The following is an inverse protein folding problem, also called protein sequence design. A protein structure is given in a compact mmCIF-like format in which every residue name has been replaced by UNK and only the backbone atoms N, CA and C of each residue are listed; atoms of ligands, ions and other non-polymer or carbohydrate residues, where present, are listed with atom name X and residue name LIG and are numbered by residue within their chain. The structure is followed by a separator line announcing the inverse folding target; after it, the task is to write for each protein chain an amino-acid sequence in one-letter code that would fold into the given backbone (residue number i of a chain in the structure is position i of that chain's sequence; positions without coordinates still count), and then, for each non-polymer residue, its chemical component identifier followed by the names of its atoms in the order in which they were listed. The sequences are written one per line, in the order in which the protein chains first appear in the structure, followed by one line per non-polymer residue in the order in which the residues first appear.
data_IF_528049217078
#
_entry.id   IF_528049217078
#
_cell.length_a   1.000
_cell.length_b   1.000
_cell.length_c   1.000
_cell.angle_alpha   90.00
_cell.angle_beta   90.00
_cell.angle_gamma   90.00
#
_symmetry.space_group_name_H-M   'P 1'
#
loop_
_entity.id
_entity.type
_entity.pdbx_description
1 polymer ?
#
# COMPACT_ATOMS: atom_id res chain seq x y z
N UNK A 1 20.24 -6.85 -2.83
CA UNK A 1 19.99 -6.34 -4.62
C UNK A 1 18.57 -5.54 -4.33
N UNK A 2 17.36 -6.23 -4.06
CA UNK A 2 16.15 -5.65 -3.61
C UNK A 2 15.97 -3.91 -3.52
N UNK A 3 16.79 -3.83 -1.98
CA UNK A 3 16.85 -2.60 -1.46
C UNK A 3 17.93 -1.39 -2.78
N UNK A 4 18.92 -2.00 -3.18
CA UNK A 4 19.76 -1.04 -4.04
C UNK A 4 18.67 -0.62 -5.30
N UNK A 5 17.68 -1.81 -5.53
CA UNK A 5 16.80 -1.34 -6.74
C UNK A 5 15.69 -0.23 -6.45
N UNK A 6 14.92 -0.31 -5.14
CA UNK A 6 14.70 0.94 -5.05
C UNK A 6 15.24 2.20 -4.95
N UNK A 7 16.53 1.89 -4.54
CA UNK A 7 17.41 3.58 -4.52
C UNK A 7 17.32 3.70 -5.74
N UNK A 8 17.65 2.66 -6.54
CA UNK A 8 18.09 3.01 -7.79
C UNK A 8 16.44 3.43 -8.79
N UNK A 9 15.68 3.18 -8.38
CA UNK A 9 14.13 3.32 -8.96
C UNK A 9 13.40 5.13 -8.51
N UNK A 10 14.24 5.41 -6.86
CA UNK A 10 13.94 6.56 -6.66
C UNK A 10 12.68 6.59 -6.17
N UNK A 11 12.33 4.65 -5.19
CA UNK A 11 11.15 4.24 -4.97
C UNK A 11 10.59 5.75 -3.76
N UNK A 12 11.84 5.79 -2.66
CA UNK A 12 11.51 6.72 -1.09
C UNK A 12 11.13 8.11 -1.85
N UNK A 13 11.63 8.76 -2.60
CA UNK A 13 11.18 9.80 -3.37
C UNK A 13 9.88 9.93 -4.13
N UNK A 14 9.70 8.94 -4.88
CA UNK A 14 8.92 8.70 -5.44
C UNK A 14 7.25 8.73 -4.35
N UNK A 15 7.27 7.81 -3.38
CA UNK A 15 6.57 7.94 -2.38
C UNK A 15 5.64 8.70 -1.75
N UNK A 16 7.07 9.60 -1.04
CA UNK A 16 7.11 11.00 -0.76
C UNK A 16 6.35 11.64 -1.40
N UNK A 17 6.33 11.74 -2.24
CA UNK A 17 5.64 12.82 -3.34
C UNK A 17 4.26 12.62 -3.53
N UNK A 18 4.36 11.70 -3.43
CA UNK A 18 2.70 10.96 -4.29
C UNK A 18 2.34 11.16 -2.96
N UNK A 19 2.44 10.75 -1.73
CA UNK A 19 2.20 11.18 -0.71
C UNK A 19 1.14 12.36 -0.10
N UNK A 20 2.27 13.22 -0.08
CA UNK A 20 2.58 14.84 -0.35
C UNK A 20 1.31 15.05 -1.24
N UNK A 21 1.24 14.92 -2.23
CA UNK A 21 0.59 15.58 -3.43
C UNK A 21 -1.03 15.10 -3.10
N UNK A 22 -1.08 13.51 -3.16
CA UNK A 22 -2.75 13.49 -2.46
C UNK A 22 -3.39 13.95 -1.54
N UNK A 23 -2.50 14.30 -0.37
CA UNK A 23 -3.17 14.77 0.68
C UNK A 23 -3.34 16.52 0.21
N UNK A 24 -2.63 16.96 -0.54
CA UNK A 24 -3.06 18.29 -1.00
C UNK A 24 -3.82 18.28 -1.76
N UNK A 25 -4.54 17.31 -2.75
CA UNK A 25 -5.40 16.82 -3.53
C UNK A 25 -6.94 16.65 -2.93
N UNK A 26 -6.71 16.53 -1.77
CA UNK A 26 -7.76 16.06 -1.03
C UNK A 26 -8.22 17.13 -0.70
N UNK A 27 -7.34 18.02 0.00
CA UNK A 27 -7.68 19.18 1.25
C UNK A 27 -8.72 20.46 -0.07
N UNK A 28 -7.87 20.32 -1.09
CA UNK A 28 -8.26 20.91 -2.36
C UNK A 28 -9.65 21.01 -2.55
N UNK A 29 -10.07 19.74 -3.21
CA UNK A 29 -11.05 19.14 -3.53
C UNK A 29 -12.17 19.52 -2.44
N UNK A 30 -12.01 19.09 -1.28
CA UNK A 30 -12.85 19.38 -0.10
C UNK A 30 -13.08 20.69 0.39
N UNK A 31 -11.78 21.58 0.22
CA UNK A 31 -11.79 23.39 -0.05
C UNK A 31 -12.79 23.76 -1.01
N UNK A 32 -12.99 23.53 -2.52
CA UNK A 32 -13.73 23.83 -3.67
C UNK A 32 -15.12 23.30 -2.98
N UNK A 33 -15.27 22.29 -2.49
CA UNK A 33 -17.16 21.64 -2.03
C UNK A 33 -17.17 22.73 -0.89
N UNK A 34 -16.66 23.05 0.07
CA UNK A 34 -17.22 24.29 0.95
C UNK A 34 -17.33 25.29 0.48
N UNK A 35 -16.88 25.77 -0.30
CA UNK A 35 -16.32 27.44 -0.98
C UNK A 35 -17.85 27.10 -1.88
N UNK A 36 -18.27 26.74 -2.30
CA UNK A 36 -19.66 26.26 -3.05
C UNK A 36 -20.74 26.61 -2.62
N UNK A 37 -20.53 25.86 -1.40
CA UNK A 37 -21.85 25.93 -0.74
C UNK A 37 -21.79 26.96 0.54
N UNK A 38 -20.58 27.74 0.69
CA UNK A 38 -20.66 28.73 1.20
C UNK A 38 -21.13 29.95 0.27
N UNK A 39 -20.99 30.38 -0.77
CA UNK A 39 -21.23 31.00 -1.74
C UNK A 39 -23.07 30.75 -1.62
N UNK A 40 -23.43 30.09 -1.26
CA UNK A 40 -25.02 29.34 -1.25
C UNK A 40 -25.67 29.95 0.04
N UNK A 41 -25.09 30.51 1.05
CA UNK A 41 -25.13 31.45 2.39
C UNK A 41 -25.71 29.54 3.05
N UNK A 42 -25.14 28.52 2.64
CA UNK A 42 -25.26 27.37 3.66
C UNK A 42 -23.81 26.53 3.69
N UNK A 43 -23.74 27.43 5.05
CA UNK A 43 -21.98 26.94 5.35
C UNK A 43 -22.02 25.98 6.09
N UNK A 44 -23.56 25.80 6.84
CA UNK A 44 -22.66 24.83 7.88
C UNK A 44 -22.96 23.22 6.83
N UNK A 45 -23.95 23.69 6.05
CA UNK A 45 -23.87 22.17 5.10
C UNK A 45 -22.67 22.19 4.34
N UNK A 46 -22.28 22.96 3.85
CA UNK A 46 -20.80 23.20 3.05
C UNK A 46 -19.67 22.63 4.09
N UNK A 47 -19.38 23.29 5.51
CA UNK A 47 -18.31 22.66 6.65
C UNK A 47 -19.08 20.99 6.65
N UNK A 48 -20.12 20.61 7.19
CA UNK A 48 -20.60 18.81 7.25
C UNK A 48 -19.98 17.76 5.50
N UNK A 49 -19.93 18.60 4.23
CA UNK A 49 -20.31 18.11 3.76
C UNK A 49 -18.31 17.74 2.88
N UNK A 50 -17.79 19.06 3.28
CA UNK A 50 -16.52 19.14 3.30
C UNK A 50 -15.21 17.96 4.07
N UNK A 51 -15.99 17.97 5.26
CA UNK A 51 -15.63 16.66 6.10
C UNK A 51 -15.60 15.46 5.28
N UNK A 52 -17.01 15.00 5.29
CA UNK A 52 -17.40 13.89 4.71
C UNK A 52 -16.60 13.56 3.47
N UNK A 53 -16.19 14.41 2.53
CA UNK A 53 -15.54 14.11 1.53
C UNK A 53 -14.09 14.24 1.47
N UNK A 54 -13.82 15.03 2.65
CA UNK A 54 -12.34 14.47 3.22
C UNK A 54 -11.47 13.36 3.16
N UNK A 55 -12.85 12.46 3.99
CA UNK A 55 -12.62 11.42 4.38
C UNK A 55 -12.57 10.44 2.86
N UNK A 56 -13.72 10.58 2.46
CA UNK A 56 -13.92 9.48 1.25
C UNK A 56 -13.07 9.77 0.49
N UNK A 57 -12.56 10.73 0.47
CA UNK A 57 -11.25 11.32 -0.95
C UNK A 57 -9.86 10.57 -0.19
N UNK A 58 -9.79 10.91 1.06
CA UNK A 58 -8.73 10.17 1.70
C UNK A 58 -8.46 9.07 1.42
N UNK A 59 -10.06 7.91 1.57
CA UNK A 59 -9.72 6.35 1.59
C UNK A 59 -9.58 6.21 0.09
N UNK A 60 -9.77 6.99 -0.94
CA UNK A 60 -9.25 6.56 -1.76
C UNK A 60 -8.18 7.03 -2.40
N UNK A 61 -7.68 8.23 -2.19
CA UNK A 61 -5.85 8.60 -1.86
C UNK A 61 -4.91 7.21 -1.57
N UNK A 62 -5.51 6.65 -0.38
CA UNK A 62 -4.65 5.83 0.30
C UNK A 62 -4.46 4.11 -0.36
N UNK A 63 -6.09 3.99 -1.11
CA UNK A 63 -6.13 2.75 -2.05
C UNK A 63 -4.56 3.16 -3.29
N UNK A 64 -4.48 3.77 -4.06
CA UNK A 64 -3.57 4.61 -5.01
C UNK A 64 -2.71 4.50 -4.44
N UNK A 65 -2.06 4.94 -3.04
CA UNK A 65 -0.55 4.63 -2.88
C UNK A 65 -0.34 3.52 -2.53
N UNK A 66 -1.13 3.04 -1.28
CA UNK A 66 -0.96 0.80 -1.62
C UNK A 66 -0.77 0.51 -3.21
N UNK A 67 -1.61 0.91 -4.11
CA UNK A 67 -1.31 0.30 -5.23
C UNK A 67 -0.24 0.61 -5.71
N UNK A 68 0.63 1.96 -5.61
CA UNK A 68 2.20 2.11 -6.21
C UNK A 68 2.99 1.57 -5.37
N UNK A 69 2.93 1.55 -4.52
CA UNK A 69 3.62 0.93 -2.79
C UNK A 69 3.71 -0.14 -3.50
N UNK A 70 3.15 -1.45 -4.07
CA UNK A 70 2.87 -2.76 -4.22
C UNK A 70 3.67 -2.77 -6.43
N UNK A 71 3.03 -2.05 -7.41
CA UNK A 71 3.87 -2.17 -8.33
C UNK A 71 5.69 -1.76 -8.43
N UNK A 72 6.04 -0.94 -7.34
CA UNK A 72 7.89 -0.36 -6.97
C UNK A 72 8.24 -1.93 -6.52
N UNK A 73 7.62 -2.63 -5.37
CA UNK A 73 7.87 -4.23 -5.33
C UNK A 73 8.56 -5.11 -6.84
N UNK A 74 7.31 -5.03 -7.75
CA UNK A 74 7.58 -5.50 -8.64
C UNK A 74 9.01 -5.11 -9.54
N UNK A 75 9.03 -3.93 -9.64
CA UNK A 75 10.02 -3.29 -10.31
C UNK A 75 11.41 -2.95 -9.39
N UNK A 76 11.62 -3.54 -8.15
CA UNK A 76 12.64 -4.05 -7.27
C UNK A 76 12.90 -5.51 -7.57
N UNK A 77 12.11 -6.24 -7.34
CA UNK A 77 11.83 -7.75 -7.58
C UNK A 77 12.69 -8.32 -9.48
N UNK A 78 12.25 -7.29 -10.55
CA UNK A 78 12.66 -7.49 -11.37
C UNK A 78 14.17 -6.86 -11.72
N UNK A 79 14.90 -5.70 -11.00
CA UNK A 79 15.82 -5.39 -10.89
C UNK A 79 16.97 -6.31 -9.98
N UNK A 80 16.32 -6.80 -8.70
CA UNK A 80 17.69 -7.81 -8.09
C UNK A 80 17.79 -9.15 -9.29
N UNK A 81 16.10 -9.56 -10.35
CA UNK A 81 16.73 -10.56 -11.22
C UNK A 81 17.31 -10.35 -12.11
N UNK A 82 17.53 -9.35 -12.53
CA UNK A 82 18.29 -8.83 -13.62
C UNK A 82 19.88 -8.89 -13.37
N UNK A 83 20.04 -8.00 -12.14
CA UNK A 83 21.68 -8.71 -11.62
C UNK A 83 22.46 -9.28 -11.14
N UNK A 84 21.42 -10.38 -9.80
CA UNK A 84 22.06 -11.50 -9.73
C UNK A 84 21.38 -12.79 -9.67
N UNK A 85 20.32 -13.04 -11.08
CA UNK A 85 19.60 -14.02 -11.24
C UNK A 85 18.28 -14.41 -11.05
N UNK A 86 17.47 -14.49 -10.98
CA UNK A 86 16.30 -14.87 -11.12
C UNK A 86 15.90 -16.08 -9.77
N UNK A 87 16.49 -16.90 -9.82
CA UNK A 87 16.47 -18.13 -9.35
C UNK A 87 16.92 -17.53 -7.41
N UNK A 88 18.10 -16.71 -7.75
CA UNK A 88 18.62 -16.59 -6.11
C UNK A 88 17.60 -15.20 -5.13
N UNK A 89 16.35 -14.72 -6.17
CA UNK A 89 15.46 -14.00 -5.33
C UNK A 89 14.05 -14.72 -5.39
N UNK A 90 13.78 -15.84 -6.34
CA UNK A 90 12.99 -16.92 -6.02
C UNK A 90 13.34 -17.32 -4.76
N UNK A 91 14.36 -18.16 -4.42
CA UNK A 91 14.66 -18.79 -3.31
C UNK A 91 15.31 -17.99 -1.76
N UNK A 92 15.11 -16.56 -2.02
CA UNK A 92 15.17 -15.74 -0.81
C UNK A 92 13.82 -15.89 -0.50
N UNK A 93 12.82 -15.44 -1.35
CA UNK A 93 11.17 -14.77 -0.96
C UNK A 93 10.54 -16.02 -0.46
N UNK A 94 10.63 -17.47 -1.11
CA UNK A 94 10.70 -18.59 -0.70
C UNK A 94 11.34 -18.83 0.99
N UNK A 95 12.70 -18.34 0.88
CA UNK A 95 13.16 -18.76 2.66
C UNK A 95 11.83 -17.69 3.47
N UNK A 96 12.14 -16.61 3.21
CA UNK A 96 11.21 -15.88 3.70
C UNK A 96 9.73 -15.90 4.41
N UNK A 97 8.80 -16.67 3.01
CA UNK A 97 7.51 -17.31 3.38
C UNK A 97 7.82 -18.47 4.50
N UNK A 98 8.67 -19.49 4.33
CA UNK A 98 8.86 -20.35 5.30
C UNK A 98 8.62 -19.64 6.74
N UNK A 99 9.81 -18.58 6.85
CA UNK A 99 9.71 -18.13 8.40
C UNK A 99 8.25 -17.46 8.95
N UNK A 100 8.07 -16.42 7.69
CA UNK A 100 6.76 -16.26 8.28
C UNK A 100 5.43 -17.18 8.80
N UNK A 101 5.45 -18.01 7.56
CA UNK A 101 4.87 -19.23 8.17
C UNK A 101 4.84 -19.83 9.47
N UNK A 102 6.02 -19.83 9.61
CA UNK A 102 6.58 -20.56 11.25
C UNK A 102 6.36 -19.97 12.28
N UNK A 103 6.46 -18.32 12.17
CA UNK A 103 6.50 -17.44 13.21
C UNK A 103 4.85 -16.99 13.30
N UNK A 104 3.98 -16.93 12.03
CA UNK A 104 2.43 -17.27 12.48
C UNK A 104 1.78 -18.27 13.68
N UNK A 105 2.23 -19.67 13.11
CA UNK A 105 1.79 -20.89 13.83
C UNK A 105 2.10 -20.64 15.47
N UNK A 106 3.78 -19.89 15.59
CA UNK A 106 3.85 -19.92 16.85
C UNK A 106 3.33 -18.85 17.44
N UNK A 107 3.11 -17.61 17.16
CA UNK A 107 2.20 -16.36 17.73
C UNK A 107 0.78 -16.71 18.00
N UNK A 108 0.37 -17.96 17.37
CA UNK A 108 -1.49 -18.05 17.57
C UNK A 108 -1.47 -19.00 19.09
N UNK A 109 -0.51 -19.35 19.74
CA UNK A 109 -0.53 -19.52 20.76
C UNK A 109 -0.82 -18.47 22.23
N UNK A 110 -0.28 -17.75 22.14
CA UNK A 110 -0.50 -16.48 22.58
C UNK A 110 -0.74 -14.49 22.59
N UNK A 111 -1.68 -14.52 21.49
CA UNK A 111 -2.48 -13.56 21.53
C UNK A 111 -3.10 -12.65 21.63
N UNK A 112 -3.49 -12.39 22.01
CA UNK A 112 -5.37 -11.90 22.72
C UNK A 112 -5.20 -10.97 21.79
N UNK A 113 -4.68 -10.50 20.43
CA UNK A 113 -5.25 -9.82 19.51
C UNK A 113 -5.80 -10.49 18.50
N UNK A 114 -5.48 -12.58 18.49
CA UNK A 114 -5.85 -13.43 17.54
C UNK A 114 -7.45 -13.22 17.51
N UNK A 115 -8.14 -12.73 18.77
CA UNK A 115 -9.74 -12.66 18.63
C UNK A 115 -10.02 -11.17 18.03
N UNK A 116 -9.15 -10.50 17.40
CA UNK A 116 -9.84 -9.39 16.64
C UNK A 116 -9.95 -9.86 15.23
N UNK A 117 -9.58 -10.76 15.03
CA UNK A 117 -9.61 -11.65 13.32
C UNK A 117 -8.62 -10.98 12.06
N UNK A 118 -8.00 -9.66 12.43
CA UNK A 118 -6.80 -8.70 12.30
C UNK A 118 -5.63 -9.94 11.83
N UNK A 119 -5.35 -11.39 12.13
CA UNK A 119 -4.45 -12.29 11.73
C UNK A 119 -4.90 -13.36 10.99
N UNK A 120 -4.53 -13.41 9.68
CA UNK A 120 -4.09 -14.48 8.97
C UNK A 120 -4.59 -14.49 7.65
N UNK A 121 -5.37 -13.74 6.74
CA UNK A 121 -5.51 -14.19 5.58
C UNK A 121 -6.83 -12.50 5.25
N UNK A 122 -6.02 -11.34 4.79
CA UNK A 122 -6.65 -10.29 4.31
C UNK A 122 -6.94 -10.48 2.85
N UNK A 123 -8.72 -11.59 3.03
CA UNK A 123 -9.08 -11.73 1.51
C UNK A 123 -10.02 -10.09 1.37
N UNK A 124 -10.62 -10.47 0.26
CA UNK A 124 -11.18 -8.93 -0.79
C UNK A 124 -10.84 -7.66 -0.31
N UNK A 125 -11.59 -6.75 0.34
CA UNK A 125 -11.23 -5.57 0.51
C UNK A 125 -9.75 -4.98 1.08
N UNK A 126 -9.46 -5.55 1.89
CA UNK A 126 -8.13 -5.63 2.81
C UNK A 126 -6.98 -5.63 1.74
N UNK A 127 -7.10 -6.64 0.94
CA UNK A 127 -6.05 -6.53 -0.04
C UNK A 127 -5.79 -5.16 -1.18
N UNK A 128 -6.59 -4.39 -1.50
CA UNK A 128 -6.77 -2.90 -1.81
C UNK A 128 -5.71 -1.94 -0.66
N UNK A 129 -5.49 -2.24 0.30
CA UNK A 129 -4.83 -1.48 1.74
C UNK A 129 -3.42 -2.14 1.90
N UNK A 130 -3.11 -3.43 1.33
CA UNK A 130 -1.98 -4.51 1.55
C UNK A 130 -1.24 -3.30 0.92
N UNK A 131 0.20 -2.78 1.79
CA UNK A 131 1.42 -1.96 1.00
C UNK A 131 1.85 -2.89 -0.26
N UNK A 132 1.80 -4.48 0.84
CA UNK A 132 2.80 -5.18 -0.34
C UNK A 132 1.87 -6.40 -0.70
N UNK A 133 2.99 -6.68 -2.01
CA UNK A 133 2.05 -7.93 -2.66
C UNK A 133 2.00 -9.18 -2.26
N UNK A 134 1.07 -10.09 -1.80
CA UNK A 134 1.29 -10.94 -1.35
C UNK A 134 2.24 -12.16 -2.44
N UNK A 135 3.69 -12.26 -1.47
CA UNK A 135 4.65 -13.52 -2.33
C UNK A 135 4.52 -14.32 -3.02
N UNK A 136 3.72 -15.15 -3.25
CA UNK A 136 3.07 -15.90 -4.73
C UNK A 136 3.19 -15.14 -5.75
N UNK A 137 2.55 -13.95 -5.51
CA UNK A 137 2.33 -13.37 -6.79
C UNK A 137 3.87 -12.58 -7.07
N UNK A 138 4.65 -12.49 -6.35
CA UNK A 138 6.07 -11.98 -6.73
C UNK A 138 6.67 -13.21 -7.29
N UNK A 139 6.62 -14.29 -6.94
CA UNK A 139 7.11 -15.72 -7.42
C UNK A 139 6.76 -15.60 -8.50
N UNK A 140 5.29 -15.67 -8.75
CA UNK A 140 4.75 -15.53 -10.16
C UNK A 140 5.40 -14.42 -11.18
N UNK A 141 5.23 -13.17 -10.43
CA UNK A 141 5.72 -12.61 -12.03
C UNK A 141 7.07 -12.45 -11.93
N UNK A 142 8.23 -13.64 -10.65
CA UNK A 142 9.19 -13.36 -11.53
C UNK A 142 10.03 -14.60 -12.21
N UNK A 143 9.13 -15.44 -11.84
CA UNK A 143 9.05 -17.23 -13.01
C UNK A 143 8.67 -16.71 -14.25
N UNK A 144 7.82 -15.71 -14.33
CA UNK A 144 7.41 -15.10 -15.73
C UNK A 144 8.46 -13.82 -16.82
N UNK A 145 9.62 -14.05 -15.92
CA UNK A 145 10.45 -13.13 -16.66
C UNK A 145 11.78 -14.05 -17.34
#
# INVERSE_FOLDING_TARGET
AHEMGHVYNGDMFATTVLAGLMNTFVYYIAMWVRRFFAERDQVALGFGLSILLQIVVSILASILICWFSRQREYGADAFSAKVYGKDSMISALRAIDRWVTRSQVEYSGQDALATMKISGNSSGFMRLFATHPPMEARIDALERL
#
